data_IF_842290456030
#
_entry.id   IF_842290456030
#
_cell.length_a   1.000
_cell.length_b   1.000
_cell.length_c   1.000
_cell.angle_alpha   90.00
_cell.angle_beta   90.00
_cell.angle_gamma   90.00
#
_symmetry.space_group_name_H-M   'P 1'
#
loop_
_entity.id
_entity.type
_entity.pdbx_description
1 polymer ?
#
# COMPACT_ATOMS: atom_id res chain seq x y z
N UNK A 1 -3.68 10.70 7.29
CA UNK A 1 -5.34 10.99 7.09
C UNK A 1 -4.74 10.73 5.17
N UNK A 2 -5.63 9.83 4.61
CA UNK A 2 -6.16 9.77 3.30
C UNK A 2 -6.52 11.11 2.52
N UNK A 3 -5.95 11.30 1.26
CA UNK A 3 -6.93 13.07 0.74
C UNK A 3 -6.73 12.37 -0.91
N UNK A 4 -7.44 13.17 -1.20
CA UNK A 4 -7.32 13.05 -2.53
C UNK A 4 -8.34 11.94 -3.41
N UNK A 5 -9.21 12.09 -3.32
CA UNK A 5 -9.90 10.58 -3.70
C UNK A 5 -11.24 11.22 -5.42
N UNK A 6 -10.36 12.03 -5.93
CA UNK A 6 -11.33 12.61 -6.91
C UNK A 6 -11.19 11.21 -8.39
N UNK A 7 -10.21 10.31 -8.12
CA UNK A 7 -9.98 9.27 -8.88
C UNK A 7 -10.53 8.14 -8.50
N UNK A 8 -10.36 7.78 -6.79
CA UNK A 8 -11.44 6.92 -6.44
C UNK A 8 -12.93 6.20 -6.78
N UNK A 9 -12.89 5.70 -7.35
CA UNK A 9 -14.10 5.07 -7.92
C UNK A 9 -14.60 3.44 -7.43
N UNK A 10 -15.84 3.33 -7.46
CA UNK A 10 -16.33 2.00 -6.60
C UNK A 10 -16.60 0.70 -7.84
N UNK A 11 -15.86 -0.56 -7.08
CA UNK A 11 -16.08 -1.14 -8.25
C UNK A 11 -17.40 -1.84 -8.20
N UNK A 12 -17.66 -2.59 -9.64
CA UNK A 12 -19.64 -3.26 -10.12
C UNK A 12 -19.44 -3.96 -9.10
N UNK A 13 -20.44 -4.36 -8.16
CA UNK A 13 -20.86 -5.74 -7.50
C UNK A 13 -20.29 -6.99 -8.64
N UNK A 14 -20.33 -8.10 -8.45
CA UNK A 14 -19.61 -8.30 -6.54
C UNK A 14 -18.07 -8.31 -6.23
N UNK A 15 -17.24 -7.71 -7.49
CA UNK A 15 -16.12 -7.27 -7.72
C UNK A 15 -15.32 -6.39 -6.42
N UNK A 16 -14.09 -7.42 -6.28
CA UNK A 16 -13.52 -6.72 -4.96
C UNK A 16 -11.44 -6.50 -5.44
N UNK A 17 -11.35 -5.89 -4.99
CA UNK A 17 -9.63 -5.83 -5.03
C UNK A 17 -9.19 -6.16 -3.71
N UNK A 18 -7.72 -6.77 -4.29
CA UNK A 18 -6.96 -7.34 -2.93
C UNK A 18 -5.91 -5.92 -1.92
N UNK A 19 -5.55 -5.22 -3.40
CA UNK A 19 -4.67 -3.61 -3.39
C UNK A 19 -3.35 -4.15 -2.89
N UNK A 20 -2.93 -5.69 -3.59
CA UNK A 20 -1.49 -6.04 -3.11
C UNK A 20 -1.30 -6.45 -4.95
N UNK A 21 -1.97 -7.60 -5.52
CA UNK A 21 -1.89 -8.06 -6.72
C UNK A 21 -1.05 -6.77 -7.86
N UNK A 22 -0.60 -7.69 -8.55
CA UNK A 22 0.33 -6.45 -9.77
C UNK A 22 -1.32 -6.07 -10.47
N UNK A 23 -0.73 -4.99 -11.00
CA UNK A 23 -1.86 -3.77 -11.71
C UNK A 23 -1.52 -4.81 -13.16
N UNK A 24 -2.90 -5.15 -13.91
CA UNK A 24 -2.68 -5.48 -15.27
C UNK A 24 -4.39 -4.73 -15.97
N UNK A 25 -3.99 -4.63 -17.22
CA UNK A 25 -4.92 -4.00 -18.00
C UNK A 25 -6.37 -4.72 -17.54
N UNK A 26 -7.36 -4.25 -16.94
CA UNK A 26 -8.27 -5.14 -17.04
C UNK A 26 -8.85 -5.76 -15.41
N UNK A 27 -7.93 -5.63 -14.80
CA UNK A 27 -7.59 -5.96 -13.47
C UNK A 27 -8.54 -5.15 -12.62
N UNK A 28 -8.09 -3.90 -12.92
CA UNK A 28 -8.35 -2.79 -11.39
C UNK A 28 -7.31 -2.65 -10.71
N UNK A 29 -6.66 -3.34 -10.33
CA UNK A 29 -5.64 -3.54 -9.41
C UNK A 29 -4.77 -1.89 -9.16
N UNK A 30 -4.73 -1.20 -8.19
CA UNK A 30 -4.36 0.26 -7.73
C UNK A 30 -2.65 -0.23 -7.06
N UNK A 31 -2.70 -1.26 -6.06
CA UNK A 31 -1.30 -1.46 -5.73
C UNK A 31 -1.36 -0.50 -4.41
N UNK A 32 -2.43 -0.14 -3.82
CA UNK A 32 -2.80 1.06 -2.44
C UNK A 32 -1.88 -0.13 -1.23
N UNK A 33 -2.48 -1.24 -1.27
CA UNK A 33 -1.54 -1.82 0.12
C UNK A 33 -0.26 -2.50 0.25
N UNK A 34 -0.22 -2.84 -1.27
CA UNK A 34 1.50 -2.70 -1.14
C UNK A 34 2.59 -1.90 -1.32
N UNK A 35 2.09 -0.74 -1.75
CA UNK A 35 3.01 0.79 -1.46
C UNK A 35 2.79 0.95 -0.35
N UNK A 36 1.68 1.17 0.82
CA UNK A 36 1.62 0.98 2.35
C UNK A 36 2.39 0.06 3.16
N UNK A 37 2.91 -0.55 2.52
CA UNK A 37 2.77 -2.12 3.11
C UNK A 37 4.76 -1.89 2.81
N UNK A 38 5.28 -1.43 1.97
CA UNK A 38 6.91 -1.18 1.61
C UNK A 38 6.91 0.23 2.62
N UNK A 39 5.85 1.47 2.62
CA UNK A 39 6.05 2.55 3.53
C UNK A 39 6.32 2.33 4.58
N UNK A 40 5.58 1.47 5.41
CA UNK A 40 6.03 0.70 6.58
C UNK A 40 7.08 0.34 7.05
N UNK A 41 7.74 -0.39 6.21
CA UNK A 41 8.90 -1.43 5.98
C UNK A 41 10.19 -0.94 6.33
N UNK A 42 10.07 0.74 5.18
CA UNK A 42 10.97 1.70 5.14
C UNK A 42 11.12 2.76 6.97
N UNK A 43 10.18 2.96 7.07
CA UNK A 43 10.06 3.33 8.11
C UNK A 43 10.77 2.49 9.58
N UNK A 44 9.74 1.47 9.55
CA UNK A 44 10.81 0.24 10.33
C UNK A 44 11.90 0.42 10.43
N UNK A 45 12.55 0.20 9.05
CA UNK A 45 13.66 -0.08 8.91
C UNK A 45 14.77 1.09 9.37
N UNK A 46 14.27 2.49 9.46
CA UNK A 46 14.42 3.73 9.98
C UNK A 46 14.85 3.70 11.31
N UNK A 47 14.17 3.22 12.18
CA UNK A 47 13.86 3.46 13.43
C UNK A 47 14.86 2.30 13.97
N UNK A 48 14.40 0.86 13.52
CA UNK A 48 15.75 0.35 13.82
C UNK A 48 17.27 0.52 13.69
N UNK A 49 17.26 1.23 12.64
CA UNK A 49 18.86 1.79 12.49
C UNK A 49 19.38 2.84 13.54
N UNK A 50 18.02 3.66 14.24
CA UNK A 50 18.15 4.34 15.51
C UNK A 50 18.69 4.10 16.76
N UNK A 51 18.43 3.00 17.16
CA UNK A 51 18.70 1.67 17.90
C UNK A 51 20.41 1.57 17.88
N UNK A 52 21.24 2.00 19.07
CA UNK A 52 22.05 1.64 19.21
C UNK A 52 22.30 -0.30 19.28
N UNK A 53 23.18 -0.99 19.28
CA UNK A 53 23.24 -1.98 19.00
C UNK A 53 23.46 -2.59 20.91
N UNK A 54 22.24 -3.44 21.05
CA UNK A 54 22.24 -3.27 22.89
C UNK A 54 23.90 -4.50 23.14
N UNK A 55 25.08 -3.74 24.13
CA UNK A 55 26.04 -3.84 24.10
C UNK A 55 26.01 -5.85 24.68
#
# INVERSE_FOLDING_TARGET
WMIDFGKTVPLPPPQTLDHRTPWAEGNREDGYLWGLDNLIQIFGDMLHDTNPPSP
#
